data_IF_320765478185
#
_entry.id   IF_320765478185
#
_cell.length_a   1.000
_cell.length_b   1.000
_cell.length_c   1.000
_cell.angle_alpha   90.00
_cell.angle_beta   90.00
_cell.angle_gamma   90.00
#
_symmetry.space_group_name_H-M   'P 1'
#
loop_
_entity.id
_entity.type
_entity.pdbx_description
1 polymer ?
#
# COMPACT_ATOMS: atom_id res chain seq x y z
N UNK A 1 -7.46 11.39 2.86
CA UNK A 1 -7.37 11.66 4.22
C UNK A 1 -7.06 12.79 4.13
N UNK A 2 -7.15 13.47 5.87
CA UNK A 2 -6.57 14.41 6.23
C UNK A 2 -5.84 14.18 7.46
N UNK A 3 -4.61 14.72 7.53
CA UNK A 3 -3.82 14.25 8.74
C UNK A 3 -3.07 15.77 9.28
N UNK A 4 -2.72 15.84 10.55
CA UNK A 4 -2.01 16.72 11.14
C UNK A 4 -0.75 16.65 11.16
N UNK A 5 -0.04 17.01 12.28
CA UNK A 5 1.85 16.73 12.72
C UNK A 5 1.82 15.32 12.45
N UNK A 6 2.70 14.56 12.59
CA UNK A 6 3.30 13.59 12.57
C UNK A 6 1.95 12.44 11.85
N UNK A 7 1.35 13.02 10.87
CA UNK A 7 0.79 11.53 10.03
C UNK A 7 -0.82 11.50 10.85
N UNK A 8 -0.76 12.07 12.06
CA UNK A 8 -2.26 11.76 12.79
C UNK A 8 -3.16 12.21 12.61
N UNK A 9 -3.98 10.83 11.89
CA UNK A 9 -5.54 11.16 11.31
C UNK A 9 -6.36 11.95 11.75
N UNK A 10 -6.94 12.90 11.17
CA UNK A 10 -7.88 13.67 11.27
C UNK A 10 -9.19 13.07 11.55
N UNK A 11 -10.33 12.86 12.21
CA UNK A 11 -11.56 12.02 12.23
C UNK A 11 -12.78 13.31 12.34
N UNK A 12 -13.72 12.99 12.07
CA UNK A 12 -15.28 13.47 12.50
C UNK A 12 -15.03 14.60 13.78
N UNK A 13 -14.51 13.69 15.07
CA UNK A 13 -14.39 13.99 16.37
C UNK A 13 -12.83 14.52 17.06
N UNK A 14 -12.20 14.57 15.87
CA UNK A 14 -10.95 15.40 16.41
C UNK A 14 -10.39 16.61 15.39
N UNK A 15 -11.36 16.92 14.45
CA UNK A 15 -11.15 18.36 13.62
C UNK A 15 -12.11 18.57 12.77
N UNK A 16 -12.60 17.22 11.77
CA UNK A 16 -13.22 17.71 10.67
C UNK A 16 -14.63 18.22 11.06
N UNK A 17 -15.20 17.84 12.20
CA UNK A 17 -16.46 18.94 12.53
C UNK A 17 -16.45 20.33 12.18
N UNK A 18 -15.11 20.79 12.80
CA UNK A 18 -14.65 22.55 12.91
C UNK A 18 -14.18 22.68 11.47
N UNK A 19 -13.64 21.67 10.68
CA UNK A 19 -13.28 22.37 9.23
C UNK A 19 -14.74 22.62 8.39
N UNK A 20 -15.92 21.52 8.80
CA UNK A 20 -17.30 21.87 8.41
C UNK A 20 -18.21 22.84 8.40
N UNK A 21 -18.47 23.11 9.86
CA UNK A 21 -18.67 24.28 10.28
C UNK A 21 -17.72 25.67 9.85
N UNK A 22 -16.49 25.86 9.54
CA UNK A 22 -15.85 26.58 8.80
C UNK A 22 -15.98 26.99 7.27
N UNK A 23 -16.30 25.86 6.84
CA UNK A 23 -16.89 25.82 5.36
C UNK A 23 -18.09 26.79 4.89
N UNK A 24 -19.13 26.20 5.87
CA UNK A 24 -20.42 27.11 5.69
C UNK A 24 -19.75 27.93 6.30
N UNK A 25 -19.71 28.86 7.33
CA UNK A 25 -19.30 30.04 7.97
C UNK A 25 -18.78 30.67 6.75
N UNK A 26 -17.67 29.93 5.72
CA UNK A 26 -17.13 30.83 4.80
C UNK A 26 -15.54 31.60 5.32
N UNK A 27 -14.79 31.31 5.92
CA UNK A 27 -13.69 31.85 6.88
C UNK A 27 -12.96 33.50 5.94
N UNK A 28 -13.06 34.39 6.50
CA UNK A 28 -12.44 35.59 5.97
C UNK A 28 -11.26 35.35 4.96
N UNK A 29 -10.84 36.20 4.02
CA UNK A 29 -10.01 35.93 3.10
C UNK A 29 -8.51 36.91 4.13
N UNK A 30 -7.35 35.96 4.32
CA UNK A 30 -6.27 36.04 5.23
C UNK A 30 -5.56 37.46 4.39
N UNK A 31 -5.19 38.43 5.00
CA UNK A 31 -4.30 39.94 4.68
C UNK A 31 -2.72 39.20 4.29
N UNK A 32 -2.45 37.84 4.78
CA UNK A 32 -0.69 37.92 4.63
C UNK A 32 -0.84 36.24 4.07
N UNK A 33 -0.71 35.84 2.91
CA UNK A 33 -1.03 34.80 2.09
C UNK A 33 0.49 34.02 2.90
N UNK A 34 0.53 32.35 2.66
CA UNK A 34 1.39 31.51 3.12
C UNK A 34 2.08 31.53 1.35
N UNK A 35 3.36 30.73 1.81
CA UNK A 35 4.06 30.29 0.74
C UNK A 35 4.12 28.69 0.23
N UNK A 36 4.33 28.69 -1.38
CA UNK A 36 4.57 27.44 -2.08
C UNK A 36 5.91 27.30 -1.76
N UNK A 37 6.31 25.89 -1.10
CA UNK A 37 7.91 25.14 -1.28
C UNK A 37 8.22 23.98 -2.23
N UNK A 38 8.30 23.37 -2.99
CA UNK A 38 8.43 22.20 -3.82
C UNK A 38 8.59 21.35 -2.80
N UNK A 39 8.53 20.23 -2.67
CA UNK A 39 9.41 19.17 -2.13
C UNK A 39 9.23 17.72 -2.78
N UNK A 40 10.84 17.70 -2.79
CA UNK A 40 10.79 16.08 -3.56
C UNK A 40 10.60 15.01 -2.51
N UNK A 41 9.02 14.75 -2.49
CA UNK A 41 8.02 13.67 -1.81
C UNK A 41 8.69 12.56 -2.62
N UNK A 42 9.05 12.62 -3.85
CA UNK A 42 8.90 10.82 -4.70
C UNK A 42 10.39 10.07 -3.73
N UNK A 43 11.56 11.08 -3.84
CA UNK A 43 12.73 10.48 -3.26
C UNK A 43 12.82 10.13 -1.75
N UNK A 44 11.98 10.93 -1.05
CA UNK A 44 12.14 10.65 0.35
C UNK A 44 11.44 9.47 0.48
N UNK A 45 10.53 8.84 -0.12
CA UNK A 45 9.37 7.86 0.18
C UNK A 45 9.96 6.93 -0.45
N UNK A 46 10.86 6.74 -1.57
CA UNK A 46 11.59 5.58 -2.32
C UNK A 46 12.37 5.41 -1.47
N UNK A 47 13.34 6.58 -0.77
CA UNK A 47 14.87 5.64 0.26
C UNK A 47 14.05 5.47 1.76
N UNK A 48 12.87 5.79 2.00
CA UNK A 48 12.17 5.37 2.90
C UNK A 48 11.84 3.35 2.92
N UNK A 49 11.14 3.27 1.70
CA UNK A 49 11.13 1.88 0.98
C UNK A 49 12.14 1.03 1.28
N UNK A 50 13.62 1.55 0.51
CA UNK A 50 14.83 0.88 0.68
C UNK A 50 15.04 -0.46 1.84
N UNK A 51 15.19 -0.40 2.75
CA UNK A 51 14.91 -1.16 3.94
C UNK A 51 14.22 -2.58 3.97
N UNK A 52 13.14 -2.43 2.74
CA UNK A 52 12.27 -3.31 3.32
C UNK A 52 12.14 -4.21 1.75
N UNK A 53 12.73 -3.45 0.39
CA UNK A 53 13.62 -4.17 -1.28
C UNK A 53 14.11 -5.60 -0.66
N UNK A 54 14.35 -6.48 -0.09
CA UNK A 54 15.12 -7.99 0.13
C UNK A 54 14.47 -9.43 0.30
N UNK A 55 14.57 -10.38 -0.21
CA UNK A 55 14.48 -11.46 -0.19
C UNK A 55 13.43 -12.01 -0.96
N UNK A 56 13.32 -11.57 -2.29
CA UNK A 56 12.91 -11.60 -3.38
C UNK A 56 13.13 -12.54 -4.43
N UNK A 57 14.42 -12.62 -4.69
CA UNK A 57 14.99 -14.02 -5.69
C UNK A 57 14.43 -15.24 -6.13
N UNK A 58 14.81 -14.89 -7.39
CA UNK A 58 13.95 -16.10 -8.06
C UNK A 58 12.64 -16.15 -7.68
N UNK A 59 11.83 -15.33 -7.42
CA UNK A 59 9.96 -15.08 -7.52
C UNK A 59 9.46 -14.11 -8.90
N UNK A 60 8.64 -14.77 -9.70
CA UNK A 60 8.09 -14.09 -10.13
C UNK A 60 6.73 -13.66 -9.79
N UNK A 61 6.55 -12.18 -10.10
CA UNK A 61 5.53 -11.01 -9.59
C UNK A 61 4.41 -10.83 -11.13
N UNK A 62 3.72 -10.77 -11.13
CA UNK A 62 2.20 -10.38 -11.78
C UNK A 62 1.97 -8.53 -10.77
N UNK A 63 2.03 -7.55 -11.23
CA UNK A 63 1.89 -6.62 -10.23
C UNK A 63 0.40 -5.68 -10.94
N UNK A 64 -1.01 -5.68 -10.37
CA UNK A 64 -1.80 -4.78 -11.70
C UNK A 64 -2.31 -3.32 -10.34
N UNK A 65 -1.70 -2.11 -11.12
CA UNK A 65 -1.98 -1.07 -10.38
C UNK A 65 -3.00 -0.30 -10.66
N UNK A 66 -3.64 -1.27 -11.03
CA UNK A 66 -5.30 -0.63 -11.91
C UNK A 66 -5.88 0.53 -12.70
N UNK A 67 -4.63 1.24 -13.12
CA UNK A 67 -4.53 2.42 -13.47
C UNK A 67 -3.98 3.89 -12.54
N UNK A 68 -3.68 2.73 -11.17
CA UNK A 68 -3.90 4.16 -10.25
C UNK A 68 -2.30 4.61 -9.91
N UNK A 69 -2.48 5.27 -8.95
CA UNK A 69 -1.23 6.06 -7.98
C UNK A 69 0.05 5.06 -8.09
N UNK A 70 -0.37 4.09 -8.00
CA UNK A 70 0.91 2.97 -7.64
C UNK A 70 1.56 2.58 -8.98
N UNK A 71 0.94 2.87 -10.11
CA UNK A 71 2.16 3.02 -11.51
C UNK A 71 2.94 4.28 -11.22
N UNK A 72 2.85 5.07 -10.99
CA UNK A 72 4.06 6.03 -10.63
C UNK A 72 4.63 5.96 -10.00
N UNK A 73 4.96 4.56 -9.21
CA UNK A 73 6.23 4.57 -8.30
C UNK A 73 6.63 2.93 -8.66
N UNK A 74 6.01 2.37 -9.32
CA UNK A 74 5.76 0.79 -9.15
C UNK A 74 7.43 -0.15 -9.65
N UNK A 75 7.51 1.23 -11.04
CA UNK A 75 8.97 0.55 -11.72
C UNK A 75 10.40 1.01 -11.26
N UNK A 76 10.30 1.98 -10.24
CA UNK A 76 11.77 2.69 -9.35
C UNK A 76 11.65 1.78 -7.83
N UNK A 77 10.65 1.25 -8.10
CA UNK A 77 10.41 0.05 -6.53
C UNK A 77 11.20 -1.41 -7.02
N UNK A 78 10.84 -1.34 -8.40
CA UNK A 78 11.40 -2.92 -8.47
C UNK A 78 12.50 -3.11 -9.69
N UNK A 79 13.12 -2.03 -9.89
CA UNK A 79 13.95 -2.07 -10.93
C UNK A 79 15.47 -2.64 -11.01
N UNK A 80 15.59 -2.72 -8.95
CA UNK A 80 16.82 -2.85 -8.34
C UNK A 80 17.27 -4.10 -7.45
N UNK A 81 15.58 -4.82 -8.08
CA UNK A 81 14.96 -5.88 -7.24
C UNK A 81 15.27 -7.48 -8.09
N UNK A 82 16.20 -8.13 -7.40
CA UNK A 82 16.24 -9.80 -8.20
C UNK A 82 15.44 -10.64 -8.09
N UNK A 83 14.24 -10.12 -8.70
CA UNK A 83 12.99 -11.20 -8.62
C UNK A 83 12.70 -10.96 -10.16
N UNK A 84 11.52 -11.46 -10.98
CA UNK A 84 11.00 -11.31 -12.27
C UNK A 84 9.44 -10.84 -12.30
N UNK A 85 9.50 -9.33 -12.64
CA UNK A 85 8.23 -8.44 -12.44
C UNK A 85 7.66 -8.18 -13.94
N UNK A 86 6.09 -8.84 -14.00
CA UNK A 86 5.09 -8.56 -14.95
C UNK A 86 4.10 -7.73 -14.52
N UNK A 87 4.34 -6.18 -15.14
CA UNK A 87 3.44 -4.77 -14.22
C UNK A 87 2.22 -5.18 -15.59
N UNK A 88 1.20 -4.74 -15.27
CA UNK A 88 0.04 -4.08 -15.41
C UNK A 88 -1.10 -3.46 -15.22
N UNK A 89 -1.40 -2.30 -16.16
CA UNK A 89 -2.24 -1.02 -15.93
C UNK A 89 -1.48 -0.48 -14.85
N UNK A 90 -0.21 -0.19 -15.34
CA UNK A 90 0.83 0.86 -14.31
C UNK A 90 0.72 2.32 -15.03
N UNK A 91 0.27 2.46 -15.76
CA UNK A 91 0.18 4.25 -16.36
C UNK A 91 -1.16 4.78 -15.86
N UNK A 92 -1.03 5.93 -15.12
CA UNK A 92 -1.63 6.31 -13.53
C UNK A 92 -2.89 6.43 -15.06
N UNK A 93 -4.45 6.66 -15.23
CA UNK A 93 -5.03 6.83 -15.54
C UNK A 93 -6.58 7.46 -14.87
N UNK A 94 -7.15 8.43 -14.74
CA UNK A 94 -8.03 8.93 -13.67
C UNK A 94 -9.59 8.28 -14.51
N UNK A 95 -9.44 8.06 -15.97
CA UNK A 95 -10.66 7.07 -16.63
C UNK A 95 -10.83 5.60 -16.44
N UNK A 96 -9.74 5.48 -15.47
CA UNK A 96 -9.96 3.60 -15.33
C UNK A 96 -10.06 2.55 -16.19
N UNK A 97 -9.70 2.90 -17.77
CA UNK A 97 -10.13 1.97 -19.05
C UNK A 97 -9.64 0.29 -19.04
N UNK A 98 -8.85 0.04 -17.66
CA UNK A 98 -8.98 -1.31 -18.12
C UNK A 98 -10.39 -2.05 -17.28
N UNK A 99 -10.08 -1.87 -15.56
CA UNK A 99 -10.89 -1.66 -14.72
C UNK A 99 -11.25 -0.79 -13.71
N UNK A 100 -12.47 -1.12 -12.63
CA UNK A 100 -12.31 -0.20 -11.26
C UNK A 100 -11.33 -0.42 -10.64
N UNK A 101 -11.14 0.45 -9.76
CA UNK A 101 -9.71 0.38 -8.49
C UNK A 101 -10.02 -0.21 -7.21
N UNK A 102 -11.15 -1.42 -7.35
CA UNK A 102 -11.77 -1.86 -6.28
C UNK A 102 -10.81 -3.37 -6.42
N UNK A 103 -9.65 -3.71 -5.41
CA UNK A 103 -9.21 -5.20 -5.69
C UNK A 103 -9.99 -6.21 -4.92
N UNK A 104 -11.15 -5.96 -3.74
CA UNK A 104 -11.73 -6.67 -3.55
C UNK A 104 -12.95 -6.72 -4.43
N UNK A 105 -13.05 -6.68 -5.03
CA UNK A 105 -14.24 -6.82 -6.57
C UNK A 105 -13.26 -8.00 -7.71
N UNK A 106 -14.49 -9.05 -7.35
CA UNK A 106 -14.04 -10.60 -7.76
C UNK A 106 -13.66 -10.33 -9.91
N UNK A 107 -14.19 -9.36 -9.98
CA UNK A 107 -14.24 -8.68 -11.87
C UNK A 107 -13.24 -7.98 -11.78
N UNK A 108 -12.56 -6.97 -11.25
CA UNK A 108 -11.26 -6.29 -11.31
C UNK A 108 -10.14 -7.32 -11.26
N UNK A 109 -10.39 -8.20 -10.63
CA UNK A 109 -8.82 -9.62 -10.15
C UNK A 109 -9.02 -10.20 -11.31
N UNK A 110 -9.61 -10.14 -12.61
CA UNK A 110 -9.39 -11.76 -13.73
C UNK A 110 -8.23 -11.57 -14.50
N UNK A 111 -7.99 -10.31 -14.88
CA UNK A 111 -6.86 -10.25 -15.91
C UNK A 111 -5.38 -10.43 -15.28
N UNK A 112 -5.67 -9.95 -13.56
CA UNK A 112 -4.08 -10.38 -12.85
C UNK A 112 -4.26 -12.04 -12.73
N UNK A 113 -5.31 -12.25 -11.97
CA UNK A 113 -5.42 -14.00 -11.86
C UNK A 113 -4.76 -14.83 -12.96
N UNK A 114 -5.72 -14.03 -14.44
CA UNK A 114 -4.90 -14.97 -15.35
C UNK A 114 -3.73 -15.01 -16.00
N UNK A 115 -2.89 -14.06 -15.83
CA UNK A 115 -1.67 -13.77 -16.02
C UNK A 115 -0.81 -14.51 -15.35
N UNK A 116 -0.90 -14.22 -13.58
CA UNK A 116 -0.56 -15.32 -12.58
C UNK A 116 -0.82 -16.65 -13.71
N UNK A 117 -1.47 -17.49 -13.93
CA UNK A 117 -2.07 -18.62 -14.35
C UNK A 117 -0.89 -19.37 -15.82
N UNK A 118 -1.01 -18.05 -16.49
CA UNK A 118 -0.25 -18.21 -17.82
C UNK A 118 1.46 -18.25 -17.33
N UNK A 119 1.58 -17.21 -16.71
CA UNK A 119 2.92 -17.21 -17.06
C UNK A 119 3.50 -17.74 -15.37
N UNK A 120 2.68 -18.39 -14.99
CA UNK A 120 3.37 -19.18 -13.67
C UNK A 120 3.74 -18.82 -12.75
N UNK A 121 3.44 -17.57 -12.46
CA UNK A 121 4.16 -16.36 -11.40
C UNK A 121 3.80 -17.15 -10.11
N UNK A 122 4.73 -16.33 -9.35
CA UNK A 122 4.72 -17.00 -7.77
C UNK A 122 3.70 -16.15 -6.81
N UNK A 123 3.54 -15.22 -7.45
CA UNK A 123 1.92 -14.47 -7.10
C UNK A 123 1.21 -13.52 -7.54
N UNK A 124 0.37 -13.02 -7.57
CA UNK A 124 -0.45 -11.46 -8.04
C UNK A 124 -0.24 -10.55 -6.31
N UNK A 125 -0.33 -9.25 -7.12
CA UNK A 125 -0.48 -8.37 -6.09
C UNK A 125 -1.25 -7.20 -6.96
N UNK A 126 -2.71 -6.78 -6.35
CA UNK A 126 -3.09 -5.79 -6.91
C UNK A 126 -3.41 -4.41 -6.10
N UNK A 127 -3.26 -3.31 -6.58
CA UNK A 127 -3.61 -2.01 -5.90
C UNK A 127 -4.81 -1.63 -6.10
N UNK A 128 -5.01 -0.66 -4.89
CA UNK A 128 -6.54 0.62 -5.40
C UNK A 128 -5.66 1.92 -6.06
N UNK A 129 -6.63 2.73 -6.12
CA UNK A 129 -6.68 3.48 -6.85
C UNK A 129 -5.28 4.27 -6.10
N UNK A 130 -5.54 4.84 -5.03
CA UNK A 130 -4.18 5.80 -4.18
C UNK A 130 -3.27 4.88 -3.58
N UNK A 131 -3.31 3.15 -3.99
CA UNK A 131 -2.42 2.47 -3.54
C UNK A 131 -1.90 2.15 -1.75
N UNK A 132 -3.24 2.51 -1.45
CA UNK A 132 -3.00 2.45 0.48
C UNK A 132 -3.50 0.90 0.71
N UNK A 133 -4.39 0.24 -0.47
CA UNK A 133 -4.63 -1.28 -0.26
C UNK A 133 -3.67 -2.25 -1.00
N UNK A 134 -3.43 -3.24 -1.06
CA UNK A 134 -2.84 -4.44 -1.79
C UNK A 134 -3.46 -5.42 -1.15
N UNK A 135 -3.88 -6.31 -2.59
CA UNK A 135 -4.46 -7.88 -2.42
C UNK A 135 -3.73 -8.73 -3.02
N UNK A 136 -3.24 -9.84 -2.58
CA UNK A 136 -2.71 -10.89 -2.78
C UNK A 136 -3.84 -12.06 -3.28
N UNK A 137 -2.98 -12.29 -4.63
CA UNK A 137 -3.67 -13.48 -5.33
C UNK A 137 -2.04 -14.51 -5.46
N UNK A 138 -2.54 -15.93 -4.91
CA UNK A 138 -1.56 -17.25 -4.58
C UNK A 138 -1.07 -17.33 -6.81
N UNK A 139 -0.37 -18.66 -6.26
CA UNK A 139 0.49 -19.43 -7.71
C UNK A 139 -0.87 -20.36 -8.05
N UNK A 140 -2.09 -20.26 -8.12
CA UNK A 140 -3.32 -21.18 -8.05
C UNK A 140 -4.25 -19.88 -8.50
N UNK A 141 -4.17 -18.68 -8.48
CA UNK A 141 -4.76 -17.93 -9.23
C UNK A 141 -6.22 -17.43 -8.19
N UNK A 142 -6.15 -17.60 -6.47
CA UNK A 142 -6.53 -17.59 -5.10
C UNK A 142 -6.23 -16.32 -4.93
N UNK A 143 -7.57 -15.91 -4.42
CA UNK A 143 -7.43 -14.53 -3.77
C UNK A 143 -6.91 -15.68 -1.60
N UNK A 144 -6.29 -14.39 -1.20
CA UNK A 144 -5.32 -14.71 -0.26
C UNK A 144 -6.20 -13.61 0.36
N UNK A 145 -6.41 -14.45 1.74
CA UNK A 145 -7.25 -13.50 2.85
C UNK A 145 -6.45 -12.18 2.99
N UNK A 146 -6.73 -11.08 3.31
CA UNK A 146 -6.13 -9.76 4.03
C UNK A 146 -5.31 -10.16 5.56
N UNK A 147 -6.34 -10.74 6.25
CA UNK A 147 -6.02 -11.15 7.71
C UNK A 147 -4.97 -11.98 7.53
N UNK A 148 -4.63 -12.89 6.74
CA UNK A 148 -3.38 -13.73 6.91
C UNK A 148 -2.39 -13.18 6.20
N UNK A 149 -2.45 -12.70 5.43
CA UNK A 149 -1.26 -11.13 4.60
C UNK A 149 -1.16 -10.73 5.96
N UNK A 150 -1.91 -9.77 6.97
CA UNK A 150 -2.07 -9.02 8.17
C UNK A 150 -0.78 -10.23 9.09
N UNK A 151 -1.24 -11.00 9.28
CA UNK A 151 -0.37 -11.91 10.23
C UNK A 151 0.65 -12.39 9.73
N UNK A 152 1.07 -12.67 8.31
CA UNK A 152 2.22 -13.19 7.97
C UNK A 152 3.49 -11.76 8.43
N UNK A 153 2.71 -10.80 7.92
CA UNK A 153 3.98 -9.58 8.08
C UNK A 153 4.12 -9.05 9.44
N UNK A 154 2.75 -9.56 10.48
CA UNK A 154 2.88 -9.09 11.87
C UNK A 154 4.22 -10.17 11.93
N UNK A 155 4.54 -11.67 11.75
CA UNK A 155 5.51 -12.16 12.05
C UNK A 155 6.84 -11.49 11.17
N UNK A 156 6.83 -11.56 10.16
CA UNK A 156 8.03 -11.12 9.29
C UNK A 156 8.78 -9.72 10.25
N UNK A 157 7.37 -8.91 10.31
CA UNK A 157 7.91 -7.27 11.02
C UNK A 157 8.67 -7.54 12.60
N UNK A 158 8.00 -8.69 13.14
CA UNK A 158 8.55 -8.92 14.52
C UNK A 158 10.33 -9.17 14.25
N UNK A 159 9.94 -10.15 13.82
CA UNK A 159 11.56 -10.60 12.97
C UNK A 159 12.56 -10.23 12.68
N UNK A 160 12.44 -9.06 12.01
CA UNK A 160 13.30 -8.50 11.19
C UNK A 160 13.25 -7.45 11.35
N UNK A 161 12.53 -6.52 12.12
CA UNK A 161 12.61 -5.37 12.75
C UNK A 161 11.88 -4.75 14.35
N UNK A 162 12.71 -5.66 14.96
CA UNK A 162 11.85 -5.86 16.46
C UNK A 162 11.62 -3.99 16.98
N UNK A 163 12.52 -3.08 16.24
CA UNK A 163 12.79 -1.46 17.21
C UNK A 163 11.49 -1.17 16.77
N UNK A 164 10.76 -0.92 15.08
CA UNK A 164 9.80 -0.85 14.60
C UNK A 164 8.70 -1.23 15.02
N UNK A 165 8.39 -2.35 15.66
CA UNK A 165 7.17 -2.86 16.64
C UNK A 165 7.18 -2.45 17.92
N UNK A 166 7.78 -1.31 18.62
CA UNK A 166 7.36 -0.96 19.68
C UNK A 166 7.10 -1.93 20.67
N UNK A 167 7.80 -3.13 20.58
CA UNK A 167 7.89 -4.23 21.59
C UNK A 167 9.15 -4.43 22.12
N UNK A 168 8.99 -4.45 23.69
CA UNK A 168 10.10 -4.46 24.75
C UNK A 168 11.54 -5.36 23.68
N UNK A 169 12.78 -4.72 23.91
CA UNK A 169 13.80 -5.91 23.78
C UNK A 169 13.73 -7.06 24.79
N UNK A 170 14.06 -8.02 24.86
CA UNK A 170 14.13 -9.27 25.54
C UNK A 170 12.96 -10.22 26.08
N UNK A 171 11.42 -10.30 25.31
CA UNK A 171 11.45 -11.36 25.29
C UNK A 171 11.23 -12.56 24.44
N UNK A 172 12.17 -13.07 24.81
CA UNK A 172 12.43 -15.14 24.45
C UNK A 172 11.41 -15.24 23.02
N UNK A 173 11.73 -15.61 22.18
CA UNK A 173 10.64 -16.90 21.38
C UNK A 173 9.65 -17.38 22.15
N UNK A 174 8.38 -16.99 22.85
CA UNK A 174 7.32 -17.56 22.97
C UNK A 174 6.08 -16.86 22.47
N UNK A 175 5.61 -17.83 21.29
CA UNK A 175 4.33 -17.54 20.58
C UNK A 175 3.26 -15.93 21.02
N UNK A 176 3.77 -15.37 19.92
CA UNK A 176 2.23 -14.47 19.47
C UNK A 176 1.24 -15.16 20.01
N UNK A 177 0.46 -15.43 20.68
CA UNK A 177 -1.23 -16.36 20.92
C UNK A 177 -1.73 -15.95 19.95
N UNK A 178 -2.14 -15.77 18.61
CA UNK A 178 -3.30 -15.48 18.32
C UNK A 178 -4.70 -16.00 18.44
N UNK A 179 -4.78 -16.66 19.80
CA UNK A 179 -5.95 -17.40 20.26
C UNK A 179 -6.95 -16.74 20.69
N UNK A 180 -6.39 -15.55 20.52
CA UNK A 180 -7.84 -13.97 20.86
C UNK A 180 -8.41 -13.04 20.44
N UNK A 181 -8.00 -13.35 18.60
CA UNK A 181 -8.27 -12.29 17.80
C UNK A 181 -9.37 -13.17 17.06
N UNK A 182 -9.66 -13.74 16.95
CA UNK A 182 -11.11 -14.60 16.30
C UNK A 182 -12.17 -15.52 17.43
#
# INVERSE_FOLDING_TARGET
MISRDNAVPVSYSTGLNKLEKMIEQRPPAVKKKGSIKPLDIRRYYLNHLQPFKKGIKGLKVVIDCSDGSAGAYIHDLINDLDGEFITIFDKPDGNFPNHGPDPLSEKNRSALKSLVLKEKANLGVIFDGDGDRAIIIDEKGKFVSPDMVTALLGIHFFKHFPEKTGAPAGRNNRAVSFSRCF
#
